data_IF_840352122099
#
_entry.id   IF_840352122099
#
_cell.length_a   1.000
_cell.length_b   1.000
_cell.length_c   1.000
_cell.angle_alpha   90.00
_cell.angle_beta   90.00
_cell.angle_gamma   90.00
#
_symmetry.space_group_name_H-M   'P 1'
#
loop_
_entity.id
_entity.type
_entity.pdbx_description
1 polymer ?
#
# COMPACT_ATOMS: atom_id res chain seq x y z
N UNK A 1 39.47 6.40 -24.96
CA UNK A 1 38.27 5.16 -23.62
C UNK A 1 38.96 6.32 -22.34
N UNK A 2 38.56 7.40 -22.50
CA UNK A 2 38.80 8.33 -21.19
C UNK A 2 38.08 8.82 -20.00
N UNK A 3 37.64 8.22 -19.02
CA UNK A 3 37.41 8.40 -17.53
C UNK A 3 37.07 10.21 -17.21
N UNK A 4 35.72 10.71 -17.21
CA UNK A 4 35.06 11.54 -16.89
C UNK A 4 34.95 11.94 -15.38
N UNK A 5 36.21 11.37 -14.74
CA UNK A 5 36.41 11.91 -12.69
C UNK A 5 35.63 13.11 -12.76
N UNK A 6 34.85 13.22 -11.74
CA UNK A 6 34.26 14.71 -11.57
C UNK A 6 34.97 15.08 -10.65
N UNK A 7 35.85 15.79 -10.90
CA UNK A 7 36.45 16.94 -9.82
C UNK A 7 36.17 17.94 -8.88
N UNK A 8 34.82 17.22 -7.79
CA UNK A 8 34.05 18.11 -7.03
C UNK A 8 34.60 17.73 -5.66
N UNK A 9 35.46 16.66 -5.14
CA UNK A 9 35.91 15.64 -3.91
C UNK A 9 37.34 15.90 -3.86
N UNK A 10 38.11 17.18 -4.08
CA UNK A 10 39.28 17.60 -3.83
C UNK A 10 39.34 19.15 -3.18
N UNK A 11 38.63 18.63 -1.84
CA UNK A 11 38.62 20.23 -0.90
C UNK A 11 39.03 19.43 0.54
N UNK A 12 40.09 18.80 1.00
CA UNK A 12 40.60 18.30 2.25
C UNK A 12 39.96 19.74 2.75
N UNK A 13 39.47 19.68 4.16
CA UNK A 13 39.69 21.61 4.62
C UNK A 13 41.45 21.80 5.60
N UNK A 14 42.49 21.10 5.45
CA UNK A 14 43.50 21.14 6.34
C UNK A 14 44.41 21.71 4.78
N UNK A 15 44.10 22.04 4.10
CA UNK A 15 45.24 23.27 2.77
C UNK A 15 44.19 24.52 2.38
N UNK A 16 45.80 25.77 2.72
CA UNK A 16 45.21 27.12 2.23
C UNK A 16 45.08 27.39 0.54
N UNK A 17 44.07 27.72 0.41
CA UNK A 17 43.86 28.05 -1.10
C UNK A 17 44.39 29.17 -1.38
N UNK A 18 45.98 28.88 -1.80
CA UNK A 18 47.02 29.81 -2.20
C UNK A 18 46.62 29.41 -3.66
N UNK A 19 45.13 31.06 -3.87
CA UNK A 19 44.74 30.78 -5.53
C UNK A 19 45.91 32.08 -5.98
N UNK A 20 47.31 31.69 -6.51
CA UNK A 20 47.58 33.22 -7.22
C UNK A 20 46.81 34.30 -8.08
N UNK A 21 46.94 35.42 -7.55
CA UNK A 21 46.24 36.48 -8.66
C UNK A 21 46.43 36.07 -9.72
N UNK A 22 45.35 36.29 -10.86
CA UNK A 22 45.43 36.34 -12.31
C UNK A 22 46.05 37.14 -12.88
N UNK A 23 46.72 37.31 -13.80
CA UNK A 23 47.73 38.06 -13.90
C UNK A 23 46.87 39.91 -15.08
N UNK A 24 47.42 40.34 -14.48
CA UNK A 24 46.31 41.88 -14.48
C UNK A 24 45.91 42.00 -16.32
N UNK A 25 47.07 41.84 -17.07
CA UNK A 25 46.54 41.83 -18.15
C UNK A 25 45.30 40.91 -18.84
N UNK A 26 45.34 39.93 -17.99
CA UNK A 26 43.85 38.62 -18.14
C UNK A 26 42.34 39.16 -17.24
N UNK A 27 42.72 40.13 -16.80
CA UNK A 27 41.71 41.08 -15.72
C UNK A 27 40.73 40.96 -16.89
N UNK A 28 41.09 41.91 -17.91
CA UNK A 28 40.55 42.82 -18.85
C UNK A 28 39.84 41.89 -19.57
N UNK A 29 39.72 40.38 -19.98
CA UNK A 29 39.00 39.45 -20.66
C UNK A 29 38.61 38.53 -20.07
N UNK A 30 38.25 38.65 -18.63
CA UNK A 30 37.70 37.92 -17.86
C UNK A 30 35.81 38.12 -17.45
N UNK A 31 35.81 39.58 -17.95
CA UNK A 31 34.28 40.23 -18.30
C UNK A 31 34.01 39.32 -19.62
N UNK A 32 34.37 39.31 -20.74
CA UNK A 32 34.39 38.96 -21.91
C UNK A 32 33.67 37.33 -21.88
N UNK A 33 35.06 36.36 -21.71
CA UNK A 33 35.31 35.23 -21.19
C UNK A 33 33.88 35.23 -20.36
N UNK A 34 33.48 35.48 -19.53
CA UNK A 34 32.90 35.25 -18.46
C UNK A 34 31.32 35.43 -19.30
N UNK A 35 30.82 36.95 -20.02
CA UNK A 35 29.96 36.58 -20.75
C UNK A 35 29.58 35.46 -21.98
N UNK A 36 30.50 35.24 -22.32
CA UNK A 36 30.54 34.28 -23.41
C UNK A 36 30.16 32.95 -23.16
N UNK A 37 31.06 32.44 -21.65
CA UNK A 37 30.25 31.20 -20.90
C UNK A 37 29.18 31.31 -20.40
N UNK A 38 28.48 32.46 -20.03
CA UNK A 38 27.11 32.70 -19.49
C UNK A 38 26.46 32.13 -21.12
N UNK A 39 26.73 32.81 -22.04
CA UNK A 39 25.98 32.57 -23.18
C UNK A 39 25.68 31.54 -23.59
N UNK A 40 26.89 30.44 -23.47
CA UNK A 40 26.49 29.11 -23.65
C UNK A 40 26.09 28.22 -22.58
N UNK A 41 26.23 28.63 -21.80
CA UNK A 41 25.52 28.40 -20.73
C UNK A 41 24.02 28.51 -20.76
N UNK A 42 23.44 29.34 -20.80
CA UNK A 42 22.02 29.53 -21.33
C UNK A 42 21.62 28.80 -22.49
N UNK A 43 22.59 28.56 -23.44
CA UNK A 43 21.97 27.65 -25.00
C UNK A 43 22.01 26.00 -24.60
N UNK A 44 22.77 25.83 -23.80
CA UNK A 44 22.93 24.47 -23.06
C UNK A 44 21.84 23.90 -22.48
N UNK A 45 21.28 24.61 -21.52
CA UNK A 45 19.97 24.85 -20.64
C UNK A 45 18.54 25.18 -21.77
N UNK A 46 18.99 25.79 -22.45
CA UNK A 46 17.95 26.03 -23.89
C UNK A 46 18.06 24.66 -25.02
N UNK A 47 18.90 23.86 -24.79
CA UNK A 47 18.78 22.40 -25.55
C UNK A 47 17.90 21.59 -24.77
N UNK A 48 18.13 21.38 -23.20
CA UNK A 48 17.44 20.20 -22.80
C UNK A 48 16.11 20.95 -22.55
N UNK A 49 15.78 22.45 -22.49
CA UNK A 49 14.13 22.81 -22.26
C UNK A 49 13.12 22.24 -22.78
N UNK A 50 14.21 22.25 -24.51
CA UNK A 50 13.32 21.62 -25.86
C UNK A 50 12.32 20.28 -25.82
N UNK A 51 13.27 19.37 -25.04
CA UNK A 51 13.04 18.36 -25.03
C UNK A 51 12.38 17.69 -23.30
N UNK A 52 12.52 18.71 -22.68
CA UNK A 52 12.34 18.46 -20.80
C UNK A 52 11.34 17.25 -21.37
N UNK A 53 10.25 17.51 -21.36
CA UNK A 53 9.03 15.97 -21.51
C UNK A 53 9.69 14.36 -21.89
N UNK A 54 10.79 14.61 -22.81
CA UNK A 54 11.66 13.48 -23.53
C UNK A 54 12.58 13.03 -22.35
N UNK A 55 13.07 13.63 -21.70
CA UNK A 55 14.07 13.87 -20.66
C UNK A 55 13.48 13.16 -18.99
N UNK A 56 12.11 13.74 -19.18
CA UNK A 56 11.55 13.48 -17.87
C UNK A 56 10.80 11.94 -18.23
N UNK A 57 10.46 11.48 -19.62
CA UNK A 57 10.25 10.04 -19.90
C UNK A 57 11.32 9.20 -19.82
N UNK A 58 12.81 9.78 -20.07
CA UNK A 58 14.08 8.69 -19.94
C UNK A 58 14.18 8.28 -18.43
N UNK A 59 14.31 9.32 -17.73
CA UNK A 59 14.67 8.80 -16.25
C UNK A 59 13.14 7.99 -15.41
N UNK A 60 14.38 6.66 -15.62
CA UNK A 60 13.36 5.35 -15.18
C UNK A 60 12.74 5.05 -13.82
N UNK A 61 11.61 5.25 -14.02
CA UNK A 61 10.64 5.78 -13.40
C UNK A 61 10.59 4.56 -11.45
N UNK A 62 11.71 4.91 -10.88
CA UNK A 62 12.16 4.38 -9.44
C UNK A 62 10.41 4.36 -8.80
N UNK A 63 10.16 2.96 -8.37
CA UNK A 63 9.19 3.04 -7.90
C UNK A 63 9.45 3.29 -6.04
N UNK A 64 9.02 3.81 -5.32
CA UNK A 64 8.82 3.74 -4.19
C UNK A 64 7.76 3.29 -3.04
N UNK A 65 8.58 2.99 -2.48
CA UNK A 65 7.04 1.96 -1.12
C UNK A 65 6.11 2.82 -1.15
N UNK A 66 4.68 3.78 -0.31
CA UNK A 66 3.84 4.25 -0.19
C UNK A 66 4.27 5.03 1.33
N UNK A 67 5.48 4.30 1.65
CA UNK A 67 6.09 4.57 3.29
C UNK A 67 7.15 4.31 2.97
N UNK A 68 8.32 5.64 3.04
CA UNK A 68 9.61 6.19 3.70
C UNK A 68 9.10 6.90 4.46
N UNK A 69 9.70 6.61 5.70
CA UNK A 69 9.17 7.73 6.68
C UNK A 69 10.96 8.90 6.31
N UNK A 70 10.81 10.18 5.26
CA UNK A 70 11.94 10.69 5.50
C UNK A 70 12.16 11.63 6.58
N UNK A 71 13.18 11.47 6.92
CA UNK A 71 13.92 12.36 8.04
C UNK A 71 14.14 13.95 7.54
N UNK A 72 13.78 14.91 8.40
CA UNK A 72 14.05 16.47 7.74
C UNK A 72 15.39 16.79 7.91
N UNK A 73 16.36 16.36 7.19
CA UNK A 73 17.57 16.25 7.04
C UNK A 73 18.33 16.58 5.71
N UNK A 74 18.76 17.89 5.15
CA UNK A 74 19.31 18.09 3.77
C UNK A 74 20.63 17.71 3.20
N UNK A 75 21.49 16.78 4.31
CA UNK A 75 22.59 15.96 3.91
C UNK A 75 22.79 14.50 3.94
N UNK A 76 23.00 13.68 2.57
CA UNK A 76 23.26 12.55 2.60
C UNK A 76 24.36 12.01 3.03
N UNK A 77 24.36 11.86 4.63
CA UNK A 77 25.62 11.12 5.43
C UNK A 77 24.83 9.82 5.14
N UNK A 78 26.40 8.59 4.90
CA UNK A 78 25.85 7.53 5.16
C UNK A 78 26.07 7.43 6.49
N UNK A 79 24.76 7.11 7.00
CA UNK A 79 24.93 6.78 8.71
C UNK A 79 25.37 5.39 8.90
N UNK A 80 26.51 5.71 8.98
CA UNK A 80 26.87 3.75 10.19
C UNK A 80 25.55 4.14 11.17
N UNK A 81 24.83 3.62 11.33
CA UNK A 81 24.42 2.94 12.65
C UNK A 81 24.91 2.63 13.83
N UNK A 82 26.03 3.28 14.51
CA UNK A 82 26.34 3.42 15.55
C UNK A 82 25.46 3.34 17.16
N UNK A 83 25.78 2.11 17.16
CA UNK A 83 24.37 1.14 18.01
C UNK A 83 24.90 2.32 19.83
N UNK A 84 24.24 2.96 20.37
CA UNK A 84 24.67 3.68 21.82
C UNK A 84 25.20 2.53 22.72
N UNK A 85 25.12 1.35 22.86
CA UNK A 85 25.97 -0.02 23.12
C UNK A 85 27.27 0.11 22.68
N UNK A 86 27.45 0.56 21.53
CA UNK A 86 29.06 0.43 20.66
C UNK A 86 30.02 1.37 20.80
N UNK A 87 29.58 2.56 21.44
CA UNK A 87 30.30 3.53 21.53
C UNK A 87 31.03 3.39 22.83
N UNK A 88 32.34 3.62 23.31
CA UNK A 88 32.92 3.77 24.61
C UNK A 88 32.89 4.68 25.27
N UNK A 89 32.29 4.74 26.38
CA UNK A 89 32.09 5.71 27.29
C UNK A 89 32.91 5.99 28.39
N UNK A 90 33.56 7.57 28.29
CA UNK A 90 34.54 7.15 29.42
C UNK A 90 34.10 8.15 30.82
N UNK A 91 33.26 8.34 30.77
CA UNK A 91 32.30 9.28 31.67
C UNK A 91 31.88 8.56 33.09
N UNK A 92 31.28 8.58 33.84
CA UNK A 92 30.55 7.86 34.94
C UNK A 92 29.10 8.26 35.18
N UNK A 93 29.00 9.59 34.76
CA UNK A 93 27.12 9.73 34.46
C UNK A 93 27.25 9.61 33.26
N UNK A 94 27.96 9.29 31.69
CA UNK A 94 27.23 8.49 30.76
C UNK A 94 27.16 6.80 31.06
N UNK A 95 27.89 6.76 31.87
CA UNK A 95 27.43 5.16 32.00
C UNK A 95 26.59 5.05 32.67
N UNK A 96 25.75 5.48 33.98
CA UNK A 96 24.76 6.12 34.57
C UNK A 96 23.24 6.20 33.68
N UNK A 97 23.93 7.20 32.68
CA UNK A 97 22.50 7.69 31.69
C UNK A 97 22.03 6.82 30.79
N UNK A 98 22.43 5.48 30.46
CA UNK A 98 21.75 4.54 29.30
C UNK A 98 20.42 3.51 29.77
N UNK A 99 19.87 3.41 29.66
CA UNK A 99 18.34 2.50 29.70
C UNK A 99 18.65 1.34 29.84
N UNK A 100 18.83 0.30 31.02
CA UNK A 100 20.02 -0.47 31.59
C UNK A 100 19.61 -1.92 30.33
N UNK A 101 18.17 -2.18 29.53
CA UNK A 101 17.98 -3.20 29.25
C UNK A 101 18.19 -3.10 27.61
N UNK A 102 18.58 -2.45 26.85
CA UNK A 102 19.02 -2.16 25.68
C UNK A 102 20.86 -3.08 25.49
N UNK A 103 21.54 -2.64 26.56
CA UNK A 103 22.93 -2.48 26.83
C UNK A 103 22.79 -4.35 27.28
N UNK A 104 21.97 -5.08 27.93
CA UNK A 104 21.42 -6.38 28.10
C UNK A 104 20.98 -6.92 27.37
N UNK A 105 20.09 -6.67 26.78
CA UNK A 105 20.04 -7.55 25.39
C UNK A 105 20.99 -7.56 23.91
N UNK A 106 21.94 -6.64 24.35
CA UNK A 106 22.95 -6.44 22.95
C UNK A 106 23.81 -7.65 23.48
N UNK A 107 24.49 -7.77 25.44
CA UNK A 107 25.47 -8.30 25.66
C UNK A 107 24.52 -9.99 25.47
N UNK A 108 23.43 -10.04 25.54
CA UNK A 108 23.04 -11.39 25.51
C UNK A 108 22.92 -12.05 24.44
N UNK A 109 23.03 -11.48 23.35
CA UNK A 109 22.94 -11.65 21.98
C UNK A 109 24.34 -12.21 21.41
N UNK A 110 25.15 -11.36 21.49
CA UNK A 110 26.68 -11.84 21.54
C UNK A 110 26.84 -13.09 22.89
N UNK A 111 26.48 -13.38 24.31
CA UNK A 111 26.44 -14.45 24.77
C UNK A 111 25.74 -15.60 24.12
N UNK A 112 24.63 -15.62 23.35
CA UNK A 112 24.37 -16.60 22.12
C UNK A 112 25.46 -17.06 21.43
N UNK A 113 25.43 -15.58 20.59
CA UNK A 113 26.34 -16.28 19.43
C UNK A 113 28.17 -16.86 19.99
N UNK A 114 28.11 -16.44 21.15
CA UNK A 114 29.48 -16.97 21.52
C UNK A 114 29.43 -18.45 22.44
N UNK A 115 28.11 -19.05 22.51
CA UNK A 115 27.61 -20.42 22.75
C UNK A 115 27.00 -20.11 24.83
N UNK A 116 27.40 -18.87 25.14
CA UNK A 116 27.85 -19.27 26.77
C UNK A 116 26.55 -19.04 27.43
N UNK A 117 26.25 -20.42 27.69
CA UNK A 117 24.82 -20.98 28.43
C UNK A 117 24.92 -19.82 29.75
N UNK A 118 25.77 -19.79 31.00
CA UNK A 118 25.79 -19.49 32.27
C UNK A 118 25.40 -17.81 31.99
N UNK A 119 26.37 -17.19 31.06
CA UNK A 119 26.34 -15.80 30.76
C UNK A 119 25.00 -15.44 30.38
N UNK A 120 24.15 -16.00 29.43
CA UNK A 120 22.82 -16.17 28.75
C UNK A 120 22.10 -15.91 29.95
N UNK A 121 22.11 -16.94 30.94
CA UNK A 121 21.12 -17.37 31.67
C UNK A 121 21.48 -15.80 33.07
N UNK A 122 22.25 -15.53 33.48
CA UNK A 122 22.40 -13.75 34.51
C UNK A 122 21.89 -13.04 33.72
N UNK A 123 22.23 -12.69 32.57
CA UNK A 123 21.53 -11.74 31.71
C UNK A 123 20.12 -11.76 31.43
N UNK A 124 19.66 -12.71 30.92
CA UNK A 124 18.24 -13.13 31.33
C UNK A 124 17.48 -12.77 32.75
N UNK A 125 18.07 -13.15 33.91
CA UNK A 125 17.51 -12.67 35.12
C UNK A 125 18.12 -11.23 35.24
N UNK A 126 19.04 -10.36 34.81
CA UNK A 126 18.90 -8.92 34.81
C UNK A 126 17.70 -8.51 34.01
N UNK A 127 17.86 -8.71 32.51
CA UNK A 127 16.57 -8.21 31.88
C UNK A 127 15.12 -8.44 32.47
N UNK A 128 14.90 -9.64 33.21
CA UNK A 128 13.49 -9.35 33.97
C UNK A 128 13.83 -8.68 34.69
N UNK A 129 14.65 -8.44 35.55
CA UNK A 129 14.70 -6.59 36.70
C UNK A 129 14.35 -5.87 36.32
N UNK A 130 15.31 -5.40 35.18
CA UNK A 130 15.40 -3.85 34.64
C UNK A 130 14.10 -4.31 33.37
N UNK A 131 12.93 -4.80 33.13
CA UNK A 131 12.08 -4.58 32.36
C UNK A 131 10.97 -4.56 33.72
N UNK A 132 10.93 -4.97 34.68
CA UNK A 132 10.24 -4.61 35.62
C UNK A 132 10.71 -2.83 36.39
N UNK A 133 11.64 -2.49 36.07
CA UNK A 133 11.64 -0.74 36.89
C UNK A 133 11.47 -0.12 35.61
N UNK A 134 10.46 0.96 35.92
CA UNK A 134 9.99 1.71 35.41
C UNK A 134 9.46 1.69 34.02
N UNK A 135 9.68 0.86 32.75
CA UNK A 135 9.18 1.26 31.38
C UNK A 135 7.92 0.33 31.46
N UNK A 136 7.78 -1.02 32.20
CA UNK A 136 6.38 -1.70 32.79
C UNK A 136 5.14 -1.18 32.67
N UNK A 137 5.92 0.11 33.74
CA UNK A 137 4.65 0.53 34.43
C UNK A 137 3.73 1.97 33.08
N UNK A 138 4.65 2.12 32.52
CA UNK A 138 4.43 3.08 31.21
C UNK A 138 4.04 2.61 30.35
N UNK A 139 4.24 1.35 29.89
CA UNK A 139 3.74 0.13 28.50
C UNK A 139 2.29 -0.42 28.97
N UNK A 140 1.78 -0.53 29.88
CA UNK A 140 0.26 -1.31 30.29
C UNK A 140 0.85 -2.31 29.68
N UNK A 141 2.03 -2.72 29.37
CA UNK A 141 2.14 -4.73 29.16
C UNK A 141 2.45 -5.13 30.03
N UNK A 142 0.87 -6.11 30.01
CA UNK A 142 1.31 -7.07 31.15
C UNK A 142 2.29 -7.80 31.14
N UNK A 143 2.63 -8.30 32.54
CA UNK A 143 4.16 -9.34 32.69
C UNK A 143 3.54 -10.75 32.26
N UNK A 144 4.08 -11.43 31.29
CA UNK A 144 4.20 -12.64 30.82
C UNK A 144 3.63 -13.37 32.31
N UNK A 145 2.42 -14.06 32.30
CA UNK A 145 2.03 -14.63 33.67
C UNK A 145 2.47 -16.15 33.21
N UNK A 146 3.03 -16.47 34.69
CA UNK A 146 3.76 -17.61 34.60
C UNK A 146 2.40 -18.77 34.08
N UNK A 147 3.00 -19.96 33.46
CA UNK A 147 2.03 -20.84 32.96
C UNK A 147 1.64 -21.72 34.14
N UNK A 148 0.44 -21.44 34.29
CA UNK A 148 -0.32 -21.93 35.06
C UNK A 148 0.10 -23.12 35.24
N UNK A 149 0.27 -24.07 36.52
CA UNK A 149 0.84 -25.06 36.67
C UNK A 149 -0.24 -26.17 36.83
N UNK A 150 -0.20 -26.98 35.74
CA UNK A 150 -1.36 -27.80 35.33
C UNK A 150 -1.71 -28.65 36.50
N UNK A 151 -2.94 -28.75 37.03
CA UNK A 151 -3.27 -29.91 37.98
C UNK A 151 -3.07 -31.14 37.71
N UNK A 152 -2.93 -31.79 38.35
CA UNK A 152 -3.13 -33.59 38.91
C UNK A 152 -4.51 -33.42 37.95
N UNK A 153 -4.86 -34.51 37.11
CA UNK A 153 -6.36 -35.36 36.73
C UNK A 153 -6.53 -35.81 38.03
N UNK A 154 -7.72 -35.38 38.00
CA UNK A 154 -8.30 -36.09 39.70
C UNK A 154 -8.68 -37.87 38.85
N UNK A 155 -9.18 -38.60 39.74
CA UNK A 155 -8.70 -40.18 39.43
C UNK A 155 -10.30 -40.63 38.33
N UNK A 156 -11.00 -39.76 38.61
CA UNK A 156 -12.59 -39.56 37.39
C UNK A 156 -12.05 -39.07 36.35
N UNK A 157 -11.23 -38.55 36.41
CA UNK A 157 -10.66 -37.48 34.85
C UNK A 157 -10.12 -38.32 34.25
N UNK A 158 -8.94 -39.08 35.25
CA UNK A 158 -8.14 -40.59 34.08
C UNK A 158 -8.95 -41.61 34.12
N UNK A 159 -10.08 -42.20 34.74
CA UNK A 159 -10.85 -43.18 34.18
C UNK A 159 -11.56 -43.02 32.80
N UNK A 160 -12.12 -41.49 32.73
CA UNK A 160 -13.36 -41.14 31.55
C UNK A 160 -11.45 -40.76 30.21
N UNK A 161 -10.74 -40.53 31.18
CA UNK A 161 -8.90 -40.50 29.65
C UNK A 161 -9.03 -41.76 29.36
N UNK A 162 -8.90 -42.58 30.29
CA UNK A 162 -8.69 -44.43 29.63
C UNK A 162 -9.67 -45.27 28.63
N UNK A 163 -10.83 -45.04 29.54
CA UNK A 163 -12.19 -44.60 28.48
C UNK A 163 -12.05 -44.00 26.92
N UNK A 164 -11.46 -42.77 27.13
CA UNK A 164 -11.52 -42.31 25.82
C UNK A 164 -10.33 -42.78 24.81
N UNK A 165 -9.23 -43.19 25.70
CA UNK A 165 -7.76 -43.86 24.90
C UNK A 165 -8.77 -45.03 24.28
N UNK A 166 -9.15 -46.17 25.15
CA UNK A 166 -10.10 -47.11 24.25
C UNK A 166 -10.70 -47.14 23.27
N UNK A 167 -11.38 -46.11 23.69
CA UNK A 167 -12.52 -46.05 22.12
C UNK A 167 -11.31 -45.44 20.76
N UNK A 168 -10.41 -44.88 20.96
CA UNK A 168 -9.37 -44.11 19.77
C UNK A 168 -8.55 -45.52 19.67
N UNK A 169 -8.32 -46.76 20.39
CA UNK A 169 -7.61 -47.60 20.49
C UNK A 169 -8.14 -48.80 19.67
N UNK A 170 -9.55 -48.70 19.17
CA UNK A 170 -10.47 -49.72 18.69
C UNK A 170 -10.19 -49.10 17.07
N UNK A 171 -9.72 -50.27 16.37
CA UNK A 171 -9.20 -49.85 15.16
C UNK A 171 -10.19 -49.59 14.20
N UNK A 172 -10.17 -48.24 13.22
CA UNK A 172 -11.18 -47.75 12.41
C UNK A 172 -11.68 -48.50 11.55
N UNK A 173 -12.99 -48.97 11.41
CA UNK A 173 -13.56 -49.80 10.66
C UNK A 173 -13.56 -48.66 9.08
N UNK A 174 -13.07 -49.46 7.54
CA UNK A 174 -13.08 -48.55 6.70
C UNK A 174 -14.34 -48.33 6.52
N UNK A 175 -14.65 -46.73 6.05
CA UNK A 175 -16.13 -46.22 5.70
C UNK A 175 -16.80 -47.51 4.51
N UNK A 176 -17.60 -47.84 4.73
CA UNK A 176 -18.17 -48.99 3.22
C UNK A 176 -18.56 -48.06 1.84
N UNK A 177 -18.10 -48.48 0.86
CA UNK A 177 -17.92 -47.76 -0.27
C UNK A 177 -19.84 -47.44 -0.17
N UNK A 178 -19.96 -45.71 -0.97
CA UNK A 178 -21.31 -45.38 -0.78
C UNK A 178 -21.69 -46.14 -1.78
N UNK A 179 -23.34 -46.96 -1.52
CA UNK A 179 -24.75 -47.49 -2.60
C UNK A 179 -23.95 -46.61 -3.50
N UNK A 180 -24.11 -46.98 -4.74
CA UNK A 180 -24.08 -46.42 -6.15
C UNK A 180 -25.82 -46.05 -5.88
N UNK A 181 -25.53 -44.42 -6.51
CA UNK A 181 -26.45 -43.54 -5.90
C UNK A 181 -27.63 -44.02 -6.82
N UNK A 182 -28.04 -44.39 -7.63
CA UNK A 182 -29.32 -45.01 -8.56
C UNK A 182 -28.81 -46.19 -10.09
N UNK A 183 -29.57 -46.79 -10.39
CA UNK A 183 -29.13 -47.59 -11.60
C UNK A 183 -29.74 -46.15 -12.89
N UNK A 184 -29.08 -46.30 -14.41
CA UNK A 184 -29.80 -45.39 -15.10
C UNK A 184 -30.93 -45.47 -15.54
N UNK A 185 -31.79 -44.95 -15.44
CA UNK A 185 -33.42 -45.06 -15.90
C UNK A 185 -34.35 -44.55 -14.63
N UNK A 186 -33.46 -45.03 -13.32
CA UNK A 186 -34.43 -44.84 -12.19
C UNK A 186 -35.39 -43.45 -11.31
N UNK A 187 -36.57 -42.83 -11.70
CA UNK A 187 -36.94 -41.65 -11.21
C UNK A 187 -37.27 -41.82 -9.79
N UNK A 188 -36.86 -40.51 -8.91
CA UNK A 188 -36.83 -40.59 -7.43
C UNK A 188 -38.92 -40.19 -7.52
N UNK A 189 -39.49 -41.41 -7.23
CA UNK A 189 -40.92 -40.89 -7.49
C UNK A 189 -41.65 -39.88 -6.42
N UNK A 190 -41.01 -40.27 -4.71
CA UNK A 190 -40.93 -38.90 -3.93
C UNK A 190 -40.62 -37.21 -4.62
N UNK A 191 -39.40 -37.39 -5.06
CA UNK A 191 -39.33 -35.91 -6.19
C UNK A 191 -39.90 -35.46 -7.20
N UNK A 192 -40.61 -36.29 -7.87
CA UNK A 192 -41.52 -36.10 -9.14
C UNK A 192 -43.06 -35.58 -8.21
N UNK A 193 -43.37 -36.47 -7.23
CA UNK A 193 -44.26 -35.99 -6.46
C UNK A 193 -44.08 -34.41 -6.06
N UNK A 194 -42.86 -34.49 -5.05
CA UNK A 194 -42.63 -32.76 -4.71
C UNK A 194 -42.64 -31.88 -6.13
N UNK A 195 -42.20 -32.06 -7.22
CA UNK A 195 -41.98 -31.22 -8.47
C UNK A 195 -43.53 -31.06 -8.65
N UNK A 196 -43.86 -31.90 -8.91
CA UNK A 196 -45.36 -32.02 -9.28
C UNK A 196 -46.46 -30.98 -8.42
N UNK A 197 -46.03 -30.94 -7.31
CA UNK A 197 -47.19 -30.20 -6.09
C UNK A 197 -46.62 -28.30 -6.51
N UNK A 198 -47.78 -28.03 -6.75
CA UNK A 198 -47.63 -26.52 -6.86
C UNK A 198 -47.42 -25.44 -5.78
N UNK A 199 -46.48 -25.14 -5.91
CA UNK A 199 -45.39 -24.17 -4.45
C UNK A 199 -46.70 -23.35 -4.27
N UNK A 200 -47.15 -23.07 -2.97
CA UNK A 200 -47.66 -22.75 -2.32
C UNK A 200 -46.85 -21.01 -2.29
N UNK A 201 -46.83 -20.11 -2.64
CA UNK A 201 -46.26 -18.94 -2.60
C UNK A 201 -46.68 -18.16 -1.20
N UNK A 202 -46.37 -18.67 0.08
CA UNK A 202 -47.07 -17.74 1.08
C UNK A 202 -46.43 -16.23 0.76
N UNK A 203 -46.88 -15.28 0.44
CA UNK A 203 -46.57 -14.08 1.06
C UNK A 203 -45.77 -13.62 2.23
N UNK A 204 -44.62 -13.93 2.33
CA UNK A 204 -43.69 -13.39 3.73
C UNK A 204 -44.70 -12.12 3.76
N UNK A 205 -45.23 -11.95 4.96
CA UNK A 205 -46.27 -10.37 5.15
C UNK A 205 -44.24 -10.03 6.15
N UNK A 206 -43.56 -9.00 5.88
CA UNK A 206 -42.48 -8.72 6.31
C UNK A 206 -42.69 -8.05 7.65
N UNK A 207 -42.32 -9.03 8.60
CA UNK A 207 -42.70 -8.15 10.27
C UNK A 207 -42.59 -6.35 10.09
N UNK A 208 -43.19 -5.65 10.88
CA UNK A 208 -42.80 -4.17 11.10
C UNK A 208 -41.55 -4.45 11.87
N UNK A 209 -40.47 -3.55 10.88
CA UNK A 209 -38.93 -3.32 11.26
C UNK A 209 -39.33 -2.88 12.91
N UNK A 210 -38.91 -3.06 13.82
CA UNK A 210 -38.60 -3.14 15.24
C UNK A 210 -37.35 -3.14 15.70
N UNK A 211 -36.37 -2.20 16.39
CA UNK A 211 -35.25 -2.19 17.10
C UNK A 211 -35.20 -3.30 18.41
N UNK A 212 -34.43 -4.80 17.79
CA UNK A 212 -34.22 -5.49 18.42
C UNK A 212 -33.60 -4.96 20.04
N UNK A 213 -34.35 -5.89 21.74
CA UNK A 213 -33.54 -4.93 22.77
C UNK A 213 -31.86 -4.68 22.67
N UNK A 214 -31.01 -5.51 21.85
CA UNK A 214 -29.81 -5.35 21.86
C UNK A 214 -29.58 -3.77 21.35
N UNK A 215 -29.94 -3.62 20.02
CA UNK A 215 -29.84 -2.14 19.23
C UNK A 215 -30.22 -1.12 20.21
N UNK A 216 -31.32 -1.45 20.93
CA UNK A 216 -31.37 -0.11 21.92
C UNK A 216 -30.47 -0.06 22.62
N UNK A 217 -29.65 -1.13 23.32
CA UNK A 217 -28.80 -1.35 24.41
C UNK A 217 -27.24 -0.84 23.86
N UNK A 218 -27.07 -0.86 22.25
CA UNK A 218 -25.87 -1.00 21.55
C UNK A 218 -25.08 0.68 22.37
N UNK A 219 -23.89 0.25 22.60
CA UNK A 219 -22.53 1.36 22.57
C UNK A 219 -21.42 1.13 21.64
N UNK A 220 -22.04 1.68 21.00
CA UNK A 220 -20.59 2.29 20.20
C UNK A 220 -18.96 2.15 20.27
N UNK A 221 -18.27 1.37 19.77
CA UNK A 221 -17.35 1.03 20.17
C UNK A 221 -16.06 2.91 19.77
N UNK A 222 -15.01 2.55 20.51
CA UNK A 222 -14.44 3.64 20.55
C UNK A 222 -14.12 3.94 18.57
N UNK A 223 -13.87 2.94 18.00
CA UNK A 223 -13.25 3.09 16.16
C UNK A 223 -14.75 3.25 15.27
N UNK A 224 -16.22 2.85 15.93
CA UNK A 224 -17.31 3.64 15.36
C UNK A 224 -17.48 5.03 15.30
N UNK A 225 -16.97 5.57 16.78
CA UNK A 225 -17.07 6.51 16.95
C UNK A 225 -15.99 7.65 16.04
N UNK A 226 -14.99 6.93 16.28
CA UNK A 226 -13.96 7.86 14.99
C UNK A 226 -14.27 7.73 13.34
N UNK A 227 -15.08 6.89 13.22
CA UNK A 227 -15.16 6.70 11.97
C UNK A 227 -16.50 7.42 11.75
N UNK A 228 -17.86 7.76 12.17
CA UNK A 228 -18.53 8.32 12.50
C UNK A 228 -18.45 10.31 12.68
N UNK A 229 -17.59 10.23 13.36
CA UNK A 229 -16.58 11.92 13.59
C UNK A 229 -16.37 12.45 11.97
N UNK A 230 -16.49 13.36 11.62
CA UNK A 230 -16.53 14.09 10.26
C UNK A 230 -15.11 14.01 9.91
N UNK A 231 -14.75 13.97 8.30
CA UNK A 231 -13.44 14.11 8.13
C UNK A 231 -13.51 15.49 7.86
N UNK A 232 -12.93 16.22 8.56
CA UNK A 232 -12.06 17.24 8.65
C UNK A 232 -11.13 17.11 7.32
N UNK A 233 -11.19 17.54 6.08
CA UNK A 233 -10.16 17.80 5.04
C UNK A 233 -9.83 19.38 4.58
N UNK A 234 -8.61 19.51 4.94
CA UNK A 234 -8.22 20.82 4.74
C UNK A 234 -8.67 21.02 3.46
N UNK A 235 -9.57 22.09 3.38
CA UNK A 235 -9.67 22.77 2.27
C UNK A 235 -8.26 23.45 0.95
N UNK A 236 -7.77 22.54 0.59
CA UNK A 236 -6.82 23.05 -0.50
C UNK A 236 -7.44 24.33 -1.34
N UNK A 237 -9.00 24.39 -1.53
CA UNK A 237 -9.34 24.89 -2.83
C UNK A 237 -10.43 26.21 -2.41
N UNK A 238 -10.32 26.41 -1.07
CA UNK A 238 -11.20 27.93 -0.60
C UNK A 238 -9.88 28.67 -0.97
N UNK A 239 -10.54 29.72 -1.78
CA UNK A 239 -9.75 31.01 -2.07
C UNK A 239 -9.99 31.63 -0.90
N UNK A 240 -9.03 31.94 0.14
CA UNK A 240 -9.09 32.84 1.38
C UNK A 240 -9.48 34.03 1.53
N UNK A 241 -9.86 34.60 0.25
CA UNK A 241 -10.73 35.79 0.25
C UNK A 241 -11.95 35.58 -0.87
N UNK A 242 -12.99 34.90 -0.62
CA UNK A 242 -14.00 34.42 -1.57
C UNK A 242 -14.60 36.08 -2.09
N UNK A 243 -14.57 36.71 -1.60
CA UNK A 243 -14.47 38.18 -2.19
C UNK A 243 -13.84 38.94 -3.38
N UNK A 244 -12.91 38.50 -3.47
CA UNK A 244 -11.42 38.83 -4.20
C UNK A 244 -11.48 38.15 -5.48
N UNK A 245 -12.65 38.81 -6.21
CA UNK A 245 -12.82 38.48 -7.98
C UNK A 245 -11.87 39.07 -8.61
N UNK A 246 -11.33 37.93 -9.69
CA UNK A 246 -10.19 38.44 -10.76
C UNK A 246 -10.78 39.62 -11.42
N UNK A 247 -9.80 40.94 -11.57
CA UNK A 247 -10.27 41.97 -12.18
C UNK A 247 -10.11 41.72 -14.17
N UNK A 248 -9.73 40.78 -14.47
CA UNK A 248 -10.78 40.27 -15.89
C UNK A 248 -11.85 39.51 -15.61
N UNK A 249 -12.34 38.93 -14.90
CA UNK A 249 -14.04 38.52 -14.43
C UNK A 249 -14.69 39.45 -14.35
N UNK A 250 -14.29 40.44 -13.90
CA UNK A 250 -15.07 41.72 -13.39
C UNK A 250 -15.47 42.72 -15.11
N UNK A 251 -14.60 42.57 -15.97
CA UNK A 251 -14.24 43.10 -17.33
C UNK A 251 -14.39 42.12 -18.49
N UNK A 252 -14.48 41.10 -17.75
CA UNK A 252 -15.64 39.85 -18.64
C UNK A 252 -17.06 39.71 -20.26
N UNK A 253 -16.54 40.30 -20.72
CA UNK A 253 -18.24 40.53 -21.59
C UNK A 253 -18.65 38.85 -22.15
N UNK A 254 -19.41 37.93 -22.11
CA UNK A 254 -19.88 36.99 -22.50
C UNK A 254 -20.24 36.99 -24.01
N UNK A 255 -19.53 35.88 -24.78
CA UNK A 255 -19.99 35.47 -26.04
C UNK A 255 -21.29 35.16 -26.52
N UNK A 256 -22.13 35.42 -27.53
CA UNK A 256 -23.42 35.17 -27.94
C UNK A 256 -23.76 33.84 -27.84
N UNK A 257 -23.06 32.89 -27.45
CA UNK A 257 -23.27 31.39 -27.32
C UNK A 257 -23.62 31.23 -26.00
N UNK A 258 -22.43 31.93 -25.22
CA UNK A 258 -22.79 31.92 -23.30
C UNK A 258 -24.28 32.40 -23.10
N UNK A 259 -24.55 33.42 -23.97
CA UNK A 259 -25.90 34.46 -23.73
C UNK A 259 -26.67 33.38 -23.64
N UNK A 260 -26.97 32.60 -25.27
CA UNK A 260 -27.89 31.54 -25.17
C UNK A 260 -27.87 30.57 -24.55
N UNK A 261 -26.91 30.17 -24.13
CA UNK A 261 -26.92 28.62 -23.13
C UNK A 261 -27.03 29.45 -21.62
N UNK A 262 -27.23 30.42 -21.38
CA UNK A 262 -27.65 31.28 -20.15
C UNK A 262 -29.22 31.79 -19.82
N UNK A 263 -29.71 31.75 -21.36
CA UNK A 263 -31.42 31.52 -21.17
C UNK A 263 -31.67 29.97 -21.23
N UNK A 264 -32.92 30.45 -19.81
CA UNK A 264 -33.78 29.22 -19.29
C UNK A 264 -33.99 29.09 -20.45
N UNK A 265 -34.24 27.71 -21.13
CA UNK A 265 -34.78 27.06 -21.74
C UNK A 265 -36.32 27.77 -22.47
N UNK A 266 -36.87 28.23 -23.00
CA UNK A 266 -38.48 28.61 -23.27
C UNK A 266 -39.19 27.57 -23.29
N UNK A 267 -38.92 26.60 -23.65
CA UNK A 267 -39.41 25.55 -23.36
C UNK A 267 -39.26 24.21 -22.37
N UNK A 268 -39.71 24.08 -21.18
CA UNK A 268 -39.32 23.01 -20.28
C UNK A 268 -40.16 21.31 -20.60
N UNK A 269 -39.57 21.58 -21.98
CA UNK A 269 -40.26 19.77 -22.64
C UNK A 269 -39.94 19.06 -22.28
N UNK A 270 -38.20 19.18 -21.92
CA UNK A 270 -37.58 17.60 -21.00
C UNK A 270 -37.70 17.32 -20.02
N UNK A 271 -38.20 18.27 -19.07
CA UNK A 271 -38.57 17.45 -17.93
C UNK A 271 -40.52 17.94 -17.32
N UNK A 272 -41.17 17.95 -17.92
CA UNK A 272 -42.63 17.97 -17.74
C UNK A 272 -43.74 17.17 -17.89
N UNK A 273 -42.82 16.25 -18.72
CA UNK A 273 -44.02 14.57 -19.29
C UNK A 273 -43.81 13.66 -18.82
N UNK A 274 -44.40 12.79 -17.99
CA UNK A 274 -44.81 11.66 -18.19
C UNK A 274 -44.39 10.75 -18.90
N UNK A 275 -43.58 11.85 -20.50
CA UNK A 275 -43.86 10.91 -21.81
C UNK A 275 -42.17 10.93 -22.10
N UNK A 276 -41.30 10.34 -21.54
CA UNK A 276 -39.83 9.88 -22.62
C UNK A 276 -40.33 7.62 -22.97
N UNK A 277 -41.65 7.78 -22.81
CA UNK A 277 -42.32 6.82 -23.76
C UNK A 277 -42.55 7.45 -25.47
N UNK A 278 -41.22 7.46 -25.56
CA UNK A 278 -41.32 7.70 -27.42
C UNK A 278 -42.32 6.94 -27.77
N UNK A 279 -43.55 7.18 -28.44
CA UNK A 279 -44.76 6.35 -29.23
C UNK A 279 -44.48 4.92 -29.81
N UNK A 280 -43.07 5.55 -30.16
CA UNK A 280 -42.56 4.24 -31.09
C UNK A 280 -40.91 4.12 -30.41
N UNK A 281 -40.96 3.06 -29.47
CA UNK A 281 -39.29 3.20 -28.70
C UNK A 281 -38.20 3.05 -29.90
N UNK A 282 -38.55 2.37 -31.26
CA UNK A 282 -37.45 2.21 -32.21
C UNK A 282 -37.62 3.00 -33.20
N UNK A 283 -38.70 4.04 -33.41
CA UNK A 283 -38.46 5.50 -34.17
C UNK A 283 -37.02 6.15 -34.15
N UNK A 284 -36.12 6.00 -35.34
CA UNK A 284 -35.26 6.67 -35.37
C UNK A 284 -35.25 8.14 -35.39
N UNK A 285 -34.69 9.00 -34.87
CA UNK A 285 -34.88 10.86 -34.93
C UNK A 285 -34.66 10.91 -36.33
N UNK A 286 -35.46 12.14 -37.41
CA UNK A 286 -34.66 12.58 -38.73
C UNK A 286 -33.45 13.07 -38.96
N UNK A 287 -33.02 13.68 -37.48
CA UNK A 287 -31.85 14.02 -37.61
C UNK A 287 -30.44 12.82 -37.90
N UNK A 288 -31.09 11.73 -36.75
CA UNK A 288 -30.20 10.51 -36.93
C UNK A 288 -30.01 10.16 -38.00
N UNK A 289 -30.97 9.97 -39.37
CA UNK A 289 -30.58 9.31 -40.35
C UNK A 289 -30.07 10.35 -41.63
N UNK A 290 -30.44 11.68 -41.43
CA UNK A 290 -29.75 12.79 -41.98
C UNK A 290 -28.06 13.04 -41.68
N UNK A 291 -27.29 12.34 -40.95
CA UNK A 291 -25.99 12.83 -40.06
C UNK A 291 -25.51 12.01 -40.81
N UNK A 292 -24.36 12.63 -40.97
CA UNK A 292 -23.15 12.57 -41.56
C UNK A 292 -21.75 12.05 -40.37
N UNK A 293 -21.30 11.11 -40.37
CA UNK A 293 -20.27 11.29 -39.68
C UNK A 293 -19.00 12.63 -39.75
N UNK A 294 -18.72 12.60 -38.65
CA UNK A 294 -17.63 13.57 -39.10
C UNK A 294 -15.94 12.86 -38.97
N UNK A 295 -14.80 13.62 -39.61
CA UNK A 295 -14.26 13.32 -39.71
C UNK A 295 -13.43 12.65 -38.76
N UNK A 296 -13.30 13.15 -37.31
CA UNK A 296 -12.70 12.44 -36.29
C UNK A 296 -13.74 11.25 -36.17
N UNK A 297 -14.56 11.20 -35.70
CA UNK A 297 -15.68 9.90 -35.97
C UNK A 297 -15.31 8.68 -37.22
N UNK A 298 -14.57 9.10 -38.07
CA UNK A 298 -14.57 8.10 -39.64
C UNK A 298 -12.35 7.62 -39.12
N UNK A 299 -11.90 8.52 -38.63
CA UNK A 299 -10.44 8.13 -38.05
C UNK A 299 -10.80 7.32 -37.26
N UNK A 300 -11.67 7.41 -36.05
CA UNK A 300 -11.68 6.64 -34.70
C UNK A 300 -12.58 4.95 -34.72
N UNK A 301 -13.25 5.04 -36.14
CA UNK A 301 -13.58 3.90 -36.42
C UNK A 301 -12.42 2.76 -37.44
N UNK A 302 -11.49 3.78 -37.83
CA UNK A 302 -10.20 3.07 -38.61
C UNK A 302 -9.92 1.84 -37.35
N UNK A 303 -9.54 0.43 -37.81
CA UNK A 303 -9.28 -0.37 -36.95
C UNK A 303 -7.96 -0.05 -36.62
N UNK A 304 -7.69 0.06 -35.32
CA UNK A 304 -5.70 0.53 -34.88
C UNK A 304 -5.39 -0.72 -34.75
N UNK A 305 -4.32 -0.75 -35.62
CA UNK A 305 -3.49 -2.32 -35.90
C UNK A 305 -2.87 -2.34 -34.62
N UNK A 306 -2.73 -3.23 -33.61
CA UNK A 306 -2.49 -3.28 -32.68
C UNK A 306 -1.59 -4.81 -32.52
N UNK A 307 0.23 -4.24 -32.42
CA UNK A 307 0.95 -5.08 -32.31
C UNK A 307 1.10 -6.29 -30.77
N UNK A 308 0.87 -7.24 -30.73
CA UNK A 308 0.20 -8.34 -29.84
C UNK A 308 1.99 -8.19 -28.64
N UNK A 309 2.98 -7.48 -28.44
CA UNK A 309 3.38 -7.51 -27.89
C UNK A 309 4.12 -8.24 -27.04
N UNK A 310 2.51 -8.53 -26.05
CA UNK A 310 2.38 -9.69 -25.04
C UNK A 310 2.30 -11.29 -25.37
N UNK A 311 2.20 -11.34 -26.59
CA UNK A 311 2.72 -12.93 -27.27
C UNK A 311 3.84 -13.01 -27.36
N UNK A 312 4.39 -13.96 -26.15
CA UNK A 312 5.81 -14.32 -26.58
C UNK A 312 5.65 -15.24 -27.58
N UNK A 313 6.86 -15.25 -28.72
CA UNK A 313 7.08 -16.08 -29.72
C UNK A 313 6.98 -17.79 -29.45
N UNK A 314 7.67 -17.70 -28.14
CA UNK A 314 7.68 -19.37 -27.78
C UNK A 314 6.79 -19.03 -26.09
N UNK A 315 5.47 -19.80 -26.14
CA UNK A 315 4.88 -19.65 -25.02
C UNK A 315 5.45 -20.74 -23.86
N UNK A 316 6.38 -21.86 -24.30
CA UNK A 316 6.93 -22.49 -23.35
C UNK A 316 8.23 -21.98 -22.86
N UNK A 317 9.24 -20.89 -23.60
CA UNK A 317 10.38 -20.03 -23.13
C UNK A 317 10.27 -19.77 -21.71
N UNK A 318 10.80 -20.42 -20.62
CA UNK A 318 11.57 -19.87 -19.35
C UNK A 318 12.20 -18.77 -19.67
N UNK A 319 11.84 -17.97 -18.68
CA UNK A 319 13.26 -16.76 -19.01
C UNK A 319 14.65 -17.03 -18.16
N UNK A 320 15.86 -16.43 -18.56
CA UNK A 320 16.95 -16.74 -18.17
C UNK A 320 17.17 -16.46 -16.85
N UNK A 321 16.19 -15.72 -16.30
CA UNK A 321 16.25 -15.02 -14.81
C UNK A 321 15.49 -16.07 -14.15
N UNK A 322 14.86 -16.82 -14.43
CA UNK A 322 13.71 -17.44 -13.92
C UNK A 322 14.65 -18.89 -13.39
N UNK A 323 15.46 -19.70 -14.68
CA UNK A 323 16.10 -20.76 -14.58
C UNK A 323 17.27 -20.23 -13.53
N UNK A 324 18.18 -19.59 -13.49
CA UNK A 324 19.10 -18.44 -12.18
C UNK A 324 18.14 -18.44 -10.80
N UNK A 325 17.12 -18.37 -10.50
CA UNK A 325 16.75 -17.98 -9.56
C UNK A 325 16.68 -19.18 -8.41
N UNK A 326 17.31 -19.25 -7.38
CA UNK A 326 17.40 -20.04 -6.14
C UNK A 326 16.27 -19.69 -5.28
N UNK A 327 15.77 -20.85 -4.51
CA UNK A 327 14.92 -20.59 -3.57
C UNK A 327 15.33 -19.86 -2.71
N UNK A 328 14.43 -19.37 -2.03
CA UNK A 328 14.60 -18.64 -0.39
C UNK A 328 14.68 -19.65 0.99
N UNK A 329 15.45 -19.66 1.91
CA UNK A 329 15.68 -20.68 2.70
C UNK A 329 14.45 -21.51 3.40
N UNK A 330 13.11 -20.18 3.36
CA UNK A 330 12.07 -20.17 4.07
C UNK A 330 11.52 -20.71 3.37
N UNK A 331 11.38 -20.76 1.83
CA UNK A 331 10.66 -21.41 0.77
C UNK A 331 11.38 -22.62 0.93
N UNK A 332 11.99 -23.19 1.04
CA UNK A 332 13.11 -24.66 1.40
C UNK A 332 12.09 -25.31 2.80
N UNK A 333 11.98 -24.42 3.68
CA UNK A 333 11.57 -24.85 4.96
C UNK A 333 9.79 -25.89 4.73
N UNK A 334 9.37 -24.85 3.78
CA UNK A 334 7.75 -25.06 3.54
C UNK A 334 7.58 -26.31 2.59
N UNK A 335 8.51 -25.97 2.14
CA UNK A 335 8.47 -27.21 0.85
C UNK A 335 8.39 -28.79 1.23
N UNK A 336 9.16 -28.46 2.83
CA UNK A 336 9.75 -30.31 3.49
C UNK A 336 7.97 -30.32 3.67
N UNK A 337 7.38 -31.88 3.14
CA UNK A 337 6.66 -32.03 3.67
C UNK A 337 6.24 -32.23 5.35
N UNK A 338 5.23 -31.70 5.71
CA UNK A 338 4.86 -31.85 7.40
C UNK A 338 4.82 -33.73 7.33
N UNK A 339 5.52 -34.09 7.81
CA UNK A 339 6.35 -35.68 8.14
C UNK A 339 4.97 -36.26 8.96
N UNK A 340 4.65 -36.97 8.37
CA UNK A 340 3.98 -38.22 9.27
C UNK A 340 5.13 -39.34 9.68
#
# INVERSE_FOLDING_TARGET
>A
MTTCQQLKDSVRPDCCRISDPIPSDAECFERDISKELEKLKRRHERMFVKRRRLMEMAVPRVLVSRFVPKCPCPFTKSIEMVYPCQAQSYTRTEQLALPTVRRLLYRRRVAILAGDEIGESILNRWLRYSYMSLYSRLANSQPLTKPKKKKKKTEKQLAKHDKYIAKLATPKVPPKPPKPERKAGEVDKARLKTLSSPRAYVEEVKPKWELTPDMKNFKASRRLKMIAAHIQRDNVHINETPEKVSPNALRYKPSARIKEMSEPLKTRDANQGLADVKENPFSISPNALKYKASSRIKELAEPKEFENTHIRENPFAISPAALKAKASPRLIELAKPKGG
#
